data_IF_540738657057
#
_entry.id   IF_540738657057
#
_cell.length_a   1.000
_cell.length_b   1.000
_cell.length_c   1.000
_cell.angle_alpha   90.00
_cell.angle_beta   90.00
_cell.angle_gamma   90.00
#
_symmetry.space_group_name_H-M   'P 1'
#
loop_
_entity.id
_entity.type
_entity.pdbx_description
1 polymer ?
#
# COMPACT_ATOMS: atom_id res chain seq x y z
N UNK A 1 2.52 3.06 -15.96
CA UNK A 1 4.23 3.06 -15.69
C UNK A 1 5.28 2.35 -16.37
N UNK A 2 4.97 1.12 -17.36
CA UNK A 2 6.02 0.55 -17.87
C UNK A 2 6.31 1.11 -19.05
N UNK A 3 5.01 1.52 -20.18
CA UNK A 3 5.01 2.24 -21.09
C UNK A 3 6.09 3.55 -20.72
N UNK A 4 5.65 4.33 -19.75
CA UNK A 4 6.30 5.70 -19.28
C UNK A 4 7.92 5.56 -19.41
N UNK A 5 8.10 4.51 -18.35
CA UNK A 5 9.40 3.94 -18.54
C UNK A 5 10.34 3.49 -19.54
N UNK A 6 9.60 2.99 -20.81
CA UNK A 6 10.23 3.12 -22.09
C UNK A 6 10.48 4.51 -22.71
N UNK A 7 9.39 5.16 -22.41
CA UNK A 7 9.26 6.31 -23.42
C UNK A 7 10.41 7.39 -22.57
N UNK A 8 10.41 7.93 -21.57
CA UNK A 8 11.49 8.43 -20.89
C UNK A 8 13.28 7.79 -20.84
N UNK A 9 13.08 6.57 -21.10
CA UNK A 9 14.40 6.11 -21.67
C UNK A 9 14.49 6.18 -22.87
N UNK A 10 13.62 5.77 -23.75
CA UNK A 10 13.91 6.15 -25.25
C UNK A 10 14.19 7.54 -25.36
N UNK A 11 13.69 8.72 -24.90
CA UNK A 11 14.06 10.30 -24.89
C UNK A 11 15.46 10.44 -24.40
N UNK A 12 15.58 9.92 -23.36
CA UNK A 12 16.93 9.93 -22.77
C UNK A 12 18.12 9.41 -24.28
N UNK A 13 18.23 8.36 -24.26
CA UNK A 13 18.90 7.86 -25.39
C UNK A 13 18.93 8.14 -26.74
N UNK A 14 17.77 8.86 -27.06
CA UNK A 14 17.97 9.86 -28.32
C UNK A 14 19.38 10.63 -28.24
N UNK A 15 19.61 11.72 -26.97
CA UNK A 15 20.15 12.51 -26.77
C UNK A 15 22.09 11.85 -26.75
N UNK A 16 22.48 10.59 -26.72
CA UNK A 16 23.38 9.56 -26.65
C UNK A 16 24.25 9.53 -27.35
N UNK A 17 25.83 9.82 -26.97
CA UNK A 17 26.51 9.59 -27.87
C UNK A 17 26.35 8.12 -29.02
N UNK A 18 26.66 7.78 -30.20
CA UNK A 18 26.45 6.81 -31.01
C UNK A 18 24.94 6.26 -31.38
N UNK A 19 23.97 7.11 -30.61
CA UNK A 19 22.56 6.53 -30.68
C UNK A 19 22.50 5.86 -32.26
N UNK A 20 22.72 7.09 -33.16
CA UNK A 20 22.36 6.93 -34.34
C UNK A 20 22.81 5.71 -35.01
N UNK A 21 24.65 5.03 -34.72
CA UNK A 21 24.71 3.78 -35.51
C UNK A 21 24.18 2.70 -34.53
N UNK A 22 23.88 2.78 -33.16
CA UNK A 22 23.65 1.53 -32.53
C UNK A 22 22.55 1.59 -31.71
N UNK A 23 21.46 2.23 -32.03
CA UNK A 23 20.16 2.39 -31.26
C UNK A 23 19.71 1.60 -30.53
N UNK A 24 19.77 -0.01 -30.49
CA UNK A 24 19.49 -0.63 -29.64
C UNK A 24 20.40 -0.90 -28.54
N UNK A 25 21.37 -0.89 -28.36
CA UNK A 25 22.43 -1.24 -27.73
C UNK A 25 22.58 0.13 -26.24
N UNK A 26 22.60 1.06 -27.19
CA UNK A 26 22.49 2.38 -26.36
C UNK A 26 21.26 2.66 -25.67
N UNK A 27 20.32 2.39 -26.27
CA UNK A 27 18.99 2.23 -25.79
C UNK A 27 19.21 1.05 -23.86
N UNK A 28 19.88 0.08 -24.37
CA UNK A 28 19.58 -0.51 -23.46
C UNK A 28 20.90 -0.18 -22.04
N UNK A 29 22.02 0.06 -22.49
CA UNK A 29 23.12 1.12 -21.86
C UNK A 29 22.61 1.82 -21.02
N UNK A 30 21.89 2.92 -21.62
CA UNK A 30 21.09 4.00 -20.71
C UNK A 30 19.53 3.08 -19.85
N UNK A 31 19.10 2.77 -20.29
CA UNK A 31 17.86 2.20 -19.64
C UNK A 31 18.35 1.36 -18.59
N UNK A 32 19.32 0.65 -18.63
CA UNK A 32 19.53 -0.39 -17.84
C UNK A 32 21.22 -0.76 -17.43
N UNK A 33 21.81 0.37 -16.99
CA UNK A 33 22.93 0.68 -16.73
C UNK A 33 23.66 -0.62 -15.58
N UNK A 34 22.77 -0.99 -14.68
CA UNK A 34 22.87 -2.00 -13.53
C UNK A 34 23.20 -3.40 -14.24
N UNK A 35 22.68 -3.63 -15.51
CA UNK A 35 23.15 -4.33 -16.23
C UNK A 35 23.84 -4.38 -17.66
N UNK A 36 23.82 -3.26 -17.97
CA UNK A 36 24.79 -3.55 -19.06
C UNK A 36 26.48 -2.56 -18.92
N UNK A 37 26.43 -2.49 -17.55
CA UNK A 37 27.98 -2.60 -17.37
C UNK A 37 28.64 -3.59 -17.11
N UNK A 38 28.39 -4.51 -16.83
CA UNK A 38 28.52 -5.76 -16.18
C UNK A 38 28.63 -7.07 -17.42
N UNK A 39 27.43 -6.85 -18.19
CA UNK A 39 27.61 -7.80 -19.21
C UNK A 39 27.74 -7.16 -20.95
N UNK A 40 28.20 -7.48 -21.26
CA UNK A 40 27.91 -7.35 -23.06
C UNK A 40 26.75 -7.30 -23.75
N UNK A 41 26.53 -6.21 -24.25
CA UNK A 41 24.79 -6.04 -24.73
C UNK A 41 24.58 -7.82 -26.49
N UNK A 42 23.79 -7.72 -26.22
CA UNK A 42 23.05 -9.01 -26.73
C UNK A 42 21.98 -8.88 -26.88
N UNK A 43 21.48 -9.22 -27.86
CA UNK A 43 20.08 -9.07 -28.29
C UNK A 43 18.87 -9.60 -26.96
N UNK A 44 19.47 -10.57 -27.09
CA UNK A 44 19.07 -12.11 -25.97
C UNK A 44 19.37 -11.40 -24.47
N UNK A 45 20.37 -10.79 -24.15
CA UNK A 45 20.32 -10.34 -23.08
C UNK A 45 19.22 -8.86 -22.72
N UNK A 46 19.46 -8.04 -23.93
CA UNK A 46 18.56 -7.05 -23.50
C UNK A 46 16.77 -7.56 -23.70
N UNK A 47 16.23 -8.32 -24.27
CA UNK A 47 15.01 -9.61 -24.21
C UNK A 47 14.63 -9.57 -22.86
N UNK A 48 15.69 -10.27 -21.97
CA UNK A 48 16.01 -11.18 -20.68
C UNK A 48 15.43 -9.94 -19.52
N UNK A 49 16.37 -8.98 -19.90
CA UNK A 49 16.08 -7.67 -18.91
C UNK A 49 15.04 -7.04 -19.46
N UNK A 50 14.65 -6.50 -20.26
CA UNK A 50 13.29 -6.04 -20.34
C UNK A 50 11.96 -6.77 -20.02
N UNK A 51 12.15 -8.15 -20.44
CA UNK A 51 11.15 -8.83 -19.78
C UNK A 51 11.54 -9.36 -18.19
N UNK A 52 12.11 -9.11 -17.74
CA UNK A 52 11.93 -9.07 -15.89
C UNK A 52 11.94 -7.89 -15.59
N UNK A 53 11.95 -6.51 -16.01
CA UNK A 53 11.38 -5.26 -16.04
C UNK A 53 9.99 -5.61 -16.22
N UNK A 54 9.48 -6.05 -16.93
CA UNK A 54 8.02 -6.23 -17.22
C UNK A 54 7.56 -7.00 -15.89
N UNK A 55 8.27 -8.50 -15.77
CA UNK A 55 7.38 -8.79 -14.65
C UNK A 55 7.52 -7.89 -13.33
N UNK A 56 8.57 -7.49 -13.17
CA UNK A 56 8.63 -6.65 -11.91
C UNK A 56 7.73 -5.67 -11.91
N UNK A 57 7.51 -4.87 -12.97
CA UNK A 57 6.80 -3.15 -12.75
C UNK A 57 4.96 -4.14 -12.45
N UNK A 58 4.68 -5.54 -13.34
CA UNK A 58 3.72 -5.96 -12.89
C UNK A 58 3.38 -6.76 -11.89
N UNK A 59 4.57 -7.35 -11.23
CA UNK A 59 4.56 -7.89 -9.61
C UNK A 59 4.30 -6.79 -8.61
N UNK A 60 4.69 -5.88 -8.84
CA UNK A 60 4.79 -4.60 -7.65
C UNK A 60 3.14 -4.00 -7.76
N UNK A 61 2.63 -3.99 -9.18
CA UNK A 61 1.13 -2.89 -9.04
C UNK A 61 0.56 -4.30 -8.34
N UNK A 62 0.66 -5.51 -8.93
CA UNK A 62 -0.44 -6.75 -8.15
C UNK A 62 -0.60 -6.99 -7.11
N UNK A 63 1.23 -6.84 -6.26
CA UNK A 63 1.61 -6.89 -4.70
C UNK A 63 0.67 -5.84 -4.16
N UNK A 64 0.72 -4.32 -4.67
CA UNK A 64 -0.31 -3.26 -3.75
C UNK A 64 -1.87 -3.46 -4.06
N UNK A 65 -2.27 -3.89 -5.05
CA UNK A 65 -3.61 -3.98 -5.16
C UNK A 65 -4.35 -5.30 -4.09
N UNK A 66 -3.17 -6.42 -4.00
CA UNK A 66 -3.48 -7.44 -3.37
C UNK A 66 -3.56 -7.16 -1.55
N UNK A 67 -2.62 -6.78 -1.39
CA UNK A 67 -2.62 -5.89 0.07
C UNK A 67 -3.90 -4.68 0.31
N UNK A 68 -4.46 -3.97 -1.21
CA UNK A 68 -5.67 -3.20 -0.69
C UNK A 68 -6.72 -4.48 -0.80
N UNK A 69 -6.99 -5.46 -1.75
CA UNK A 69 -8.05 -6.35 -1.67
C UNK A 69 -7.96 -6.85 -0.02
N UNK A 70 -7.16 -7.42 0.52
CA UNK A 70 -7.32 -7.92 1.79
C UNK A 70 -7.82 -7.12 2.83
N UNK A 71 -7.22 -5.77 2.68
CA UNK A 71 -6.96 -4.82 3.73
C UNK A 71 -8.70 -5.02 3.67
N UNK A 72 -9.23 -4.24 2.76
CA UNK A 72 -11.00 -4.42 2.55
C UNK A 72 -11.65 -5.49 2.37
N UNK A 73 -11.05 -6.44 2.51
CA UNK A 73 -12.05 -7.91 2.93
C UNK A 73 -11.73 -8.06 4.62
N UNK A 74 -10.87 -8.14 5.02
CA UNK A 74 -10.98 -7.74 6.79
C UNK A 74 -11.46 -6.51 7.12
N UNK A 75 -11.23 -5.70 6.31
CA UNK A 75 -12.31 -3.74 7.25
C UNK A 75 -13.57 -4.87 6.58
N UNK A 76 -14.17 -5.13 6.14
CA UNK A 76 -15.42 -5.79 6.09
C UNK A 76 -15.92 -6.70 6.77
N UNK A 77 -15.47 -7.81 7.05
CA UNK A 77 -15.58 -8.91 8.24
C UNK A 77 -16.06 -7.31 9.77
N UNK A 78 -14.69 -6.95 10.50
CA UNK A 78 -14.97 -6.06 11.33
C UNK A 78 -16.27 -5.22 11.24
N UNK A 79 -16.68 -4.49 10.06
CA UNK A 79 -18.24 -3.69 9.83
C UNK A 79 -19.31 -5.04 9.96
N UNK A 80 -19.47 -5.62 10.16
CA UNK A 80 -20.17 -6.80 9.74
C UNK A 80 -21.06 -6.85 11.55
N UNK A 81 -19.81 -7.27 12.04
CA UNK A 81 -19.70 -7.14 13.78
C UNK A 81 -20.18 -5.94 13.74
N UNK A 82 -19.49 -4.85 13.72
CA UNK A 82 -20.08 -3.70 13.97
C UNK A 82 -21.72 -3.35 13.07
N UNK A 83 -22.08 -3.19 12.35
CA UNK A 83 -23.63 -3.23 12.31
C UNK A 83 -24.45 -4.35 12.71
N UNK A 84 -23.63 -5.67 13.24
CA UNK A 84 -24.47 -6.68 13.55
C UNK A 84 -25.36 -5.76 15.26
N UNK A 85 -24.17 -5.35 15.87
CA UNK A 85 -24.15 -4.32 17.22
C UNK A 85 -24.86 -3.06 16.86
N UNK A 86 -24.71 -2.21 16.03
CA UNK A 86 -25.87 -1.40 16.05
C UNK A 86 -27.43 -1.30 15.57
N UNK A 87 -27.34 -3.14 15.30
CA UNK A 87 -28.91 -3.09 14.62
C UNK A 87 -29.64 -3.82 16.18
N UNK A 88 -28.74 -4.56 16.84
CA UNK A 88 -29.56 -4.94 18.14
C UNK A 88 -29.86 -4.26 19.35
N UNK A 89 -31.43 -4.73 19.16
CA UNK A 89 -32.19 -3.62 20.51
C UNK A 89 -32.61 -4.81 21.64
N UNK A 90 -31.85 -4.32 22.46
CA UNK A 90 -31.98 -5.27 23.42
C UNK A 90 -31.58 -6.64 24.03
N UNK A 91 -30.51 -6.81 23.25
CA UNK A 91 -29.60 -8.32 22.98
C UNK A 91 -29.87 -8.87 24.27
N UNK A 92 -30.22 -10.50 24.09
CA UNK A 92 -29.53 -11.07 25.18
C UNK A 92 -28.40 -11.50 25.65
N UNK A 93 -27.88 -11.68 27.18
CA UNK A 93 -26.68 -11.75 27.17
C UNK A 93 -25.96 -13.02 26.39
N UNK A 94 -26.63 -13.73 25.82
CA UNK A 94 -25.74 -15.08 24.74
C UNK A 94 -25.61 -14.00 23.57
N UNK A 95 -25.75 -13.04 23.04
CA UNK A 95 -25.32 -12.34 22.18
C UNK A 95 -24.33 -11.64 22.45
N UNK A 96 -23.86 -10.86 23.28
CA UNK A 96 -22.32 -10.97 23.48
C UNK A 96 -21.43 -11.30 23.91
N UNK A 97 -21.17 -12.55 23.98
CA UNK A 97 -20.46 -14.12 23.96
C UNK A 97 -20.21 -14.25 22.34
N UNK A 98 -21.30 -14.10 21.72
CA UNK A 98 -21.16 -14.07 20.69
C UNK A 98 -20.40 -13.25 19.78
N UNK A 99 -20.66 -12.09 19.78
CA UNK A 99 -20.04 -11.04 19.13
C UNK A 99 -18.68 -11.46 19.60
N UNK A 100 -18.14 -11.37 20.76
CA UNK A 100 -16.71 -11.28 21.44
C UNK A 100 -16.23 -12.83 20.36
N UNK A 101 -16.97 -13.46 19.91
CA UNK A 101 -16.32 -14.97 20.02
C UNK A 101 -15.90 -14.40 18.10
N UNK A 102 -17.00 -14.04 17.34
CA UNK A 102 -16.46 -13.53 16.28
C UNK A 102 -15.68 -12.51 15.77
N UNK A 103 -15.84 -11.84 16.73
CA UNK A 103 -14.19 -10.41 16.98
C UNK A 103 -12.88 -11.19 16.82
N UNK A 104 -13.15 -11.96 17.97
CA UNK A 104 -12.10 -12.73 18.34
C UNK A 104 -11.44 -13.76 17.08
N UNK A 105 -12.67 -13.98 16.05
CA UNK A 105 -12.02 -14.81 15.27
C UNK A 105 -11.56 -14.05 13.67
N UNK A 106 -12.18 -13.05 13.62
CA UNK A 106 -11.72 -11.74 12.54
C UNK A 106 -10.50 -11.34 13.02
N UNK A 107 -10.24 -10.99 14.28
CA UNK A 107 -8.59 -10.48 14.80
C UNK A 107 -7.76 -11.74 14.83
N UNK A 108 -7.91 -12.76 15.11
CA UNK A 108 -7.08 -13.85 15.12
C UNK A 108 -6.89 -14.34 13.57
N UNK A 109 -7.64 -13.89 12.34
CA UNK A 109 -7.76 -14.03 10.62
C UNK A 109 -7.21 -12.94 10.86
N UNK A 110 -7.36 -11.53 10.98
CA UNK A 110 -6.14 -10.19 10.82
C UNK A 110 -4.73 -11.22 11.18
N UNK A 111 -4.32 -11.43 12.62
CA UNK A 111 -3.31 -11.75 12.83
C UNK A 111 -2.61 -12.28 12.24
N UNK A 112 -3.23 -13.35 11.66
CA UNK A 112 -2.37 -14.53 10.55
C UNK A 112 -1.78 -13.94 9.30
N UNK A 113 -2.68 -13.28 8.63
CA UNK A 113 -2.84 -12.68 7.84
C UNK A 113 -1.67 -11.84 7.56
N UNK A 114 -1.67 -10.59 8.32
CA UNK A 114 -0.68 -9.85 8.75
C UNK A 114 0.54 -10.43 9.00
N UNK A 115 0.58 -11.76 9.24
CA UNK A 115 2.26 -12.49 9.76
C UNK A 115 2.72 -13.22 8.31
N UNK A 116 1.40 -13.60 7.70
CA UNK A 116 1.44 -14.20 6.03
C UNK A 116 1.96 -13.41 4.93
N UNK A 117 2.09 -11.75 4.93
CA UNK A 117 1.74 -11.05 4.04
C UNK A 117 2.92 -9.81 4.00
N UNK A 118 3.57 -10.18 5.74
CA UNK A 118 4.16 -8.74 5.78
C UNK A 118 5.53 -8.92 5.06
N UNK A 119 6.11 -9.68 4.97
CA UNK A 119 7.47 -9.04 3.94
C UNK A 119 6.60 -8.97 2.73
N UNK A 120 5.56 -9.06 1.79
CA UNK A 120 4.70 -8.62 0.70
C UNK A 120 4.63 -6.92 1.21
N UNK A 121 4.32 -6.75 2.35
CA UNK A 121 4.00 -5.46 2.76
C UNK A 121 5.07 -4.65 2.57
N UNK A 122 5.83 -5.21 3.35
CA UNK A 122 7.95 -4.55 3.69
C UNK A 122 8.06 -3.82 2.45
N UNK A 123 8.07 -4.81 1.36
CA UNK A 123 8.51 -4.84 -0.10
C UNK A 123 7.73 -3.42 -0.57
N UNK A 124 6.81 -3.89 -0.80
CA UNK A 124 5.68 -2.76 -1.64
C UNK A 124 5.95 -1.37 -0.80
N UNK A 125 6.19 -1.42 0.55
CA UNK A 125 6.20 0.39 1.52
C UNK A 125 7.62 0.93 1.00
N UNK A 126 8.33 -0.15 0.76
CA UNK A 126 9.99 0.21 0.24
C UNK A 126 10.11 0.49 -1.12
N UNK A 127 9.20 -0.34 -1.93
CA UNK A 127 9.89 0.23 -3.35
C UNK A 127 8.35 1.61 -3.84
N UNK A 128 7.06 1.37 -2.78
CA UNK A 128 6.66 2.44 -2.63
C UNK A 128 7.21 4.11 -2.43
N UNK A 129 8.15 4.07 -1.32
CA UNK A 129 8.41 5.24 -1.29
C UNK A 129 10.05 5.64 -1.79
N UNK A 130 11.36 4.66 -2.25
CA UNK A 130 11.77 4.85 -3.28
C UNK A 130 11.56 5.47 -4.47
N UNK A 131 10.00 4.45 -5.21
CA UNK A 131 9.41 5.50 -6.41
C UNK A 131 9.21 6.90 -5.77
N UNK A 132 8.82 6.92 -5.08
CA UNK A 132 8.35 8.51 -4.32
C UNK A 132 9.19 9.65 -4.62
N UNK A 133 10.50 8.82 -3.66
CA UNK A 133 11.96 9.62 -3.38
C UNK A 133 12.32 10.38 -4.96
N UNK A 134 12.13 9.58 -5.77
CA UNK A 134 12.82 9.47 -7.15
C UNK A 134 11.74 10.36 -8.13
N UNK A 135 10.69 10.35 -7.91
CA UNK A 135 9.51 11.14 -8.81
C UNK A 135 9.74 12.64 -7.82
N UNK A 136 9.78 12.42 -6.83
CA UNK A 136 9.76 14.63 -6.05
C UNK A 136 10.93 14.76 -6.25
N UNK A 137 12.64 14.00 -6.47
CA UNK A 137 13.56 14.13 -6.95
C UNK A 137 13.48 15.20 -8.07
N UNK A 138 12.55 14.20 -9.25
CA UNK A 138 12.74 14.40 -10.53
C UNK A 138 11.98 16.19 -10.66
N UNK A 139 11.10 16.38 -9.68
CA UNK A 139 10.28 17.32 -9.87
C UNK A 139 10.73 18.80 -9.64
N UNK A 140 12.26 18.49 -9.07
CA UNK A 140 13.04 19.76 -8.83
C UNK A 140 13.59 19.79 -10.22
N UNK A 141 13.52 19.04 -11.13
CA UNK A 141 14.30 19.07 -12.25
C UNK A 141 13.42 20.84 -13.46
N UNK A 142 14.12 21.12 -13.76
CA UNK A 142 13.07 22.39 -15.20
C UNK A 142 13.12 21.35 -16.22
N UNK A 143 12.17 21.58 -16.82
CA UNK A 143 11.70 20.96 -17.82
C UNK A 143 11.06 22.27 -18.81
N UNK A 144 11.73 21.74 -19.94
CA UNK A 144 11.76 22.30 -20.97
C UNK A 144 10.49 22.19 -22.45
N UNK A 145 10.40 21.01 -22.31
CA UNK A 145 9.14 20.78 -23.20
C UNK A 145 7.50 20.17 -22.51
N UNK A 146 6.63 20.85 -23.06
CA UNK A 146 5.23 20.89 -21.95
C UNK A 146 4.76 19.22 -21.84
N UNK A 147 4.86 18.53 -23.36
CA UNK A 147 4.66 16.75 -22.96
C UNK A 147 5.84 16.04 -21.79
N UNK A 148 6.51 16.41 -21.60
CA UNK A 148 7.83 16.06 -20.33
C UNK A 148 7.07 16.52 -19.06
N UNK A 149 6.41 17.51 -19.02
CA UNK A 149 5.56 18.24 -17.92
C UNK A 149 4.37 17.14 -17.94
N UNK A 150 3.78 16.93 -18.35
CA UNK A 150 2.65 16.23 -19.01
C UNK A 150 2.26 15.06 -18.47
N UNK A 151 4.03 14.11 -19.02
CA UNK A 151 4.27 13.02 -18.32
C UNK A 151 4.17 12.70 -16.68
N UNK A 152 5.10 13.96 -16.50
CA UNK A 152 5.61 13.86 -15.14
C UNK A 152 4.06 13.78 -14.14
N UNK A 153 3.30 14.80 -14.55
CA UNK A 153 2.40 15.26 -13.64
C UNK A 153 1.67 13.60 -13.24
N UNK A 154 1.22 12.91 -14.63
CA UNK A 154 0.60 12.05 -14.67
C UNK A 154 1.18 10.73 -14.03
N UNK A 155 2.76 10.33 -13.93
CA UNK A 155 3.19 9.82 -13.36
C UNK A 155 3.70 9.99 -11.87
N UNK A 156 3.90 10.72 -11.59
CA UNK A 156 3.81 11.38 -10.03
C UNK A 156 2.20 11.08 -9.69
N UNK A 157 1.41 12.13 -9.79
CA UNK A 157 0.02 11.74 -9.40
C UNK A 157 -0.56 10.11 -9.58
N UNK A 158 0.26 9.09 -10.23
CA UNK A 158 -0.21 7.77 -10.42
C UNK A 158 0.54 6.99 -9.03
N UNK A 159 1.89 7.50 -8.82
CA UNK A 159 2.59 7.10 -8.07
C UNK A 159 1.71 7.41 -6.36
N UNK A 160 2.03 8.59 -6.88
CA UNK A 160 1.15 9.66 -4.94
C UNK A 160 -0.47 8.25 -4.68
N UNK A 161 -1.20 8.63 -5.72
CA UNK A 161 -2.63 8.09 -5.60
C UNK A 161 -2.28 6.34 -5.19
N UNK A 162 -1.48 5.60 -5.52
CA UNK A 162 -1.24 4.43 -5.21
C UNK A 162 -0.55 4.16 -4.13
N UNK A 163 0.30 4.98 -3.47
CA UNK A 163 0.85 5.17 -1.99
C UNK A 163 -0.08 5.13 -0.96
N UNK A 164 -0.98 6.61 -1.34
CA UNK A 164 -1.87 7.06 -0.31
C UNK A 164 -3.27 5.49 -0.67
N UNK A 165 -3.82 4.76 -1.57
CA UNK A 165 -4.44 3.81 -1.83
C UNK A 165 -4.45 2.88 -0.89
N UNK A 166 -3.19 2.65 -0.81
CA UNK A 166 -2.14 1.10 -0.31
C UNK A 166 -2.48 1.51 1.56
N UNK A 167 -2.09 2.97 1.69
CA UNK A 167 -2.01 3.00 3.08
C UNK A 167 -2.79 3.95 4.13
N UNK A 168 -4.07 4.17 2.86
CA UNK A 168 -5.53 4.59 3.71
C UNK A 168 -6.20 3.37 3.36
N UNK A 169 -6.33 2.00 2.78
CA UNK A 169 -7.15 0.87 3.16
C UNK A 169 -6.67 0.43 4.47
N UNK A 170 -5.15 0.40 4.37
CA UNK A 170 -4.46 -0.37 5.52
C UNK A 170 -5.11 0.23 6.96
N UNK A 171 -5.18 1.89 6.71
CA UNK A 171 -5.46 2.42 8.00
C UNK A 171 -7.46 2.46 7.92
N UNK A 172 -8.00 2.29 7.03
CA UNK A 172 -9.28 2.33 7.47
C UNK A 172 -9.84 0.79 8.13
N UNK A 173 -8.91 -0.31 7.95
CA UNK A 173 -9.01 -1.08 8.41
C UNK A 173 -8.80 -1.49 10.06
N UNK A 174 -7.97 -0.99 10.54
CA UNK A 174 -7.60 -0.52 11.91
C UNK A 174 -8.93 0.28 12.84
N UNK A 175 -9.58 1.01 12.00
CA UNK A 175 -10.72 2.14 12.12
C UNK A 175 -11.94 1.23 12.39
N UNK A 176 -11.98 0.42 11.28
CA UNK A 176 -13.20 -0.54 11.36
C UNK A 176 -13.36 -1.18 12.67
N UNK A 177 -11.81 -1.89 13.01
CA UNK A 177 -11.54 -2.99 13.98
C UNK A 177 -12.24 -2.02 14.76
N UNK A 178 -11.76 -0.91 15.58
CA UNK A 178 -12.24 0.17 16.67
C UNK A 178 -13.72 0.71 16.29
N UNK A 179 -14.35 0.42 15.39
CA UNK A 179 -15.47 1.00 15.08
C UNK A 179 -16.96 0.60 16.08
N UNK A 180 -16.75 -0.87 16.58
CA UNK A 180 -17.44 -1.52 17.67
C UNK A 180 -17.52 -0.57 18.81
N UNK A 181 -16.60 0.01 19.20
CA UNK A 181 -16.39 0.57 20.65
C UNK A 181 -16.99 2.16 20.60
N UNK A 182 -17.86 2.76 19.78
CA UNK A 182 -18.33 3.44 19.86
C UNK A 182 -19.98 2.99 20.01
N UNK A 183 -20.52 2.22 19.99
CA UNK A 183 -21.61 1.27 20.21
C UNK A 183 -21.57 0.66 21.44
N UNK A 184 -20.43 0.00 22.11
CA UNK A 184 -20.11 -0.63 23.24
C UNK A 184 -20.54 0.46 24.43
N UNK A 185 -19.80 1.68 24.29
CA UNK A 185 -19.39 2.20 25.53
C UNK A 185 -20.93 3.27 25.24
N UNK A 186 -21.98 3.68 24.27
CA UNK A 186 -23.59 3.83 24.41
C UNK A 186 -24.57 2.98 25.18
N UNK A 187 -24.34 1.72 25.54
CA UNK A 187 -25.08 1.15 26.00
C UNK A 187 -25.18 1.51 27.46
N UNK A 188 -26.94 0.91 28.11
CA UNK A 188 -27.14 1.59 29.09
C UNK A 188 -26.68 0.25 30.16
N UNK A 189 -26.39 0.57 31.71
CA UNK A 189 -25.86 -0.04 32.31
C UNK A 189 -26.37 -1.70 32.34
N UNK A 190 -27.84 -1.49 32.47
CA UNK A 190 -28.52 -2.84 32.29
C UNK A 190 -27.83 -3.91 31.31
N UNK A 191 -27.65 -3.48 29.79
CA UNK A 191 -26.84 -4.18 29.05
C UNK A 191 -25.28 -4.49 29.09
N UNK A 192 -25.03 -4.20 30.57
CA UNK A 192 -23.62 -4.07 30.16
C UNK A 192 -23.06 -5.25 31.26
N UNK A 193 -22.40 -6.31 30.49
CA UNK A 193 -22.15 -7.60 30.81
C UNK A 193 -20.50 -7.80 30.57
N UNK A 194 -20.48 -9.15 32.08
CA UNK A 194 -18.82 -9.14 31.41
C UNK A 194 -18.55 -9.16 30.38
N UNK A 195 -18.52 -10.03 29.23
CA UNK A 195 -18.34 -10.27 27.33
C UNK A 195 -17.78 -9.00 26.69
N UNK A 196 -19.17 -7.46 27.34
CA UNK A 196 -19.22 -6.13 26.55
C UNK A 196 -18.01 -5.73 27.22
N UNK A 197 -17.19 -5.79 28.61
CA UNK A 197 -16.18 -5.63 29.01
C UNK A 197 -15.10 -5.99 28.80
N UNK A 198 -15.08 -7.22 28.56
CA UNK A 198 -13.74 -8.14 28.13
C UNK A 198 -13.43 -7.50 26.15
N UNK A 199 -14.60 -7.92 25.56
CA UNK A 199 -14.39 -7.04 24.50
C UNK A 199 -14.14 -5.79 24.52
N UNK A 200 -14.78 -4.65 24.75
CA UNK A 200 -13.66 -3.40 25.29
C UNK A 200 -12.14 -3.53 25.16
N UNK A 201 -12.02 -4.25 26.56
CA UNK A 201 -10.63 -4.66 26.63
C UNK A 201 -9.68 -5.09 25.62
N UNK A 202 -10.26 -6.18 25.25
CA UNK A 202 -9.93 -6.35 23.32
C UNK A 202 -9.53 -5.57 22.66
N UNK A 203 -10.35 -4.80 22.12
CA UNK A 203 -10.33 -3.70 21.25
C UNK A 203 -9.24 -2.60 21.59
N UNK A 204 -9.13 -2.62 22.99
CA UNK A 204 -8.44 -1.65 23.31
C UNK A 204 -7.16 -1.94 23.28
N UNK A 205 -6.67 -2.99 23.85
CA UNK A 205 -5.46 -3.26 23.92
C UNK A 205 -4.94 -3.80 22.97
N UNK A 206 -5.68 -4.59 22.22
CA UNK A 206 -5.26 -5.79 20.78
C UNK A 206 -5.32 -4.50 19.43
N UNK A 207 -4.59 -3.92 18.98
CA UNK A 207 -5.20 -3.33 17.88
C UNK A 207 -4.64 -4.30 16.76
N UNK A 208 -5.51 -4.31 16.17
CA UNK A 208 -5.82 -4.93 14.82
C UNK A 208 -5.48 -4.11 13.60
N UNK A 209 -4.37 -4.72 12.24
CA UNK A 209 -4.58 -4.00 11.46
C UNK A 209 -3.03 -4.52 10.71
N UNK A 210 -2.59 -3.91 9.62
CA UNK A 210 -1.72 -4.36 8.57
C UNK A 210 -0.35 -3.62 9.53
N UNK A 211 0.56 -4.13 10.08
CA UNK A 211 1.69 -3.93 10.53
C UNK A 211 3.10 -4.25 9.83
N UNK A 212 3.31 -5.27 8.98
CA UNK A 212 4.25 -5.57 8.03
C UNK A 212 5.59 -5.63 9.43
N UNK A 213 5.49 -6.54 9.56
CA UNK A 213 6.13 -7.48 10.85
C UNK A 213 6.29 -6.53 12.47
N UNK A 214 4.95 -5.53 12.50
CA UNK A 214 4.88 -4.30 13.28
C UNK A 214 6.25 -3.50 13.30
N UNK A 215 6.76 -3.40 12.17
CA UNK A 215 7.88 -2.07 11.83
C UNK A 215 6.76 -0.82 11.81
N UNK A 216 5.65 -1.24 11.41
CA UNK A 216 4.62 0.10 10.91
C UNK A 216 2.95 -0.24 11.14
N UNK A 217 2.34 0.74 11.92
CA UNK A 217 1.22 0.17 12.06
C UNK A 217 0.55 1.22 11.47
N UNK A 218 -0.19 1.44 9.79
CA UNK A 218 -0.17 2.21 8.99
C UNK A 218 -1.82 2.95 9.35
N UNK A 219 -1.72 4.17 10.52
CA UNK A 219 -2.93 4.63 10.53
C UNK A 219 -3.14 6.10 9.82
N UNK A 220 -4.45 6.13 10.01
CA UNK A 220 -4.97 8.07 9.46
C UNK A 220 -3.88 9.23 9.59
N UNK A 221 -3.59 8.72 11.33
CA UNK A 221 -2.47 9.97 11.83
C UNK A 221 -1.18 10.01 11.24
N UNK A 222 -0.40 8.49 11.24
CA UNK A 222 0.74 7.78 10.40
C UNK A 222 1.03 8.18 9.30
N UNK A 223 -0.19 8.55 8.61
CA UNK A 223 -0.46 9.15 6.95
C UNK A 223 -0.23 11.13 7.28
N UNK A 224 -0.99 11.20 8.20
CA UNK A 224 -1.01 12.85 8.41
C UNK A 224 0.36 13.58 8.90
N UNK A 225 0.98 12.55 9.86
CA UNK A 225 2.67 13.04 10.07
C UNK A 225 3.83 13.03 9.26
N UNK A 226 3.21 12.22 8.39
CA UNK A 226 4.18 11.81 7.01
C UNK A 226 3.92 13.10 6.16
N UNK A 227 2.79 13.87 5.86
CA UNK A 227 1.93 14.81 5.02
C UNK A 227 2.96 16.09 5.49
N UNK A 228 2.33 16.07 6.70
CA UNK A 228 2.92 17.48 7.72
C UNK A 228 4.29 17.70 7.68
N UNK A 229 5.04 16.18 7.51
CA UNK A 229 6.57 16.43 7.37
C UNK A 229 6.90 16.91 6.11
N UNK A 230 6.24 16.32 5.19
CA UNK A 230 6.84 16.33 3.59
C UNK A 230 6.57 18.31 3.38
N UNK A 231 5.63 19.26 4.18
CA UNK A 231 4.90 20.37 3.83
C UNK A 231 6.03 21.25 4.87
N UNK A 232 6.52 20.85 5.28
CA UNK A 232 7.50 21.85 6.87
C UNK A 232 8.68 22.00 6.53
N UNK A 233 8.82 21.45 5.31
CA UNK A 233 10.44 22.04 4.48
C UNK A 233 9.96 23.22 3.83
#
# INVERSE_FOLDING_TARGET
EHILFILTNLNHSFHCEHYNKYPVEIYFGCAFPQWFTLITYSHWAGALVELTNFISTFTWNFTDLFIIMISISLREKFNQISNRIKQSKNPPHKFWKEIREDYYRVSNLTKVVDIQIAGLVLISFLNNIFFLCIQLYNSIKEREAVIDSIYFFYSFGYIVFRVVAVSLYSATLNEAARKPLKYLYSLPTENYTIDVSRLITQINYLPNGITGHGFFLITKNFLLQVSCQLYSC
#
